data_IF_296435848794
#
_entry.id   IF_296435848794
#
_cell.length_a   1.000
_cell.length_b   1.000
_cell.length_c   1.000
_cell.angle_alpha   90.00
_cell.angle_beta   90.00
_cell.angle_gamma   90.00
#
_symmetry.space_group_name_H-M   'P 1'
#
loop_
_entity.id
_entity.type
_entity.pdbx_description
1 polymer ?
#
# COMPACT_ATOMS: atom_id res chain seq x y z
N UNK A 1 19.55 -8.10 -10.40
CA UNK A 1 18.46 -7.51 -10.15
C UNK A 1 17.35 -7.88 -9.56
N UNK A 2 16.51 -7.53 -8.76
CA UNK A 2 15.15 -7.90 -7.94
C UNK A 2 14.21 -6.78 -8.54
N UNK A 3 13.15 -7.58 -8.36
CA UNK A 3 12.07 -6.45 -8.72
C UNK A 3 10.52 -6.41 -7.77
N UNK A 4 10.43 -5.66 -7.09
CA UNK A 4 9.50 -5.50 -6.20
C UNK A 4 8.23 -5.06 -6.97
N UNK A 5 7.16 -4.95 -6.71
CA UNK A 5 5.71 -4.57 -7.58
C UNK A 5 5.43 -4.33 -6.22
N UNK A 6 4.88 -2.87 -6.17
CA UNK A 6 4.53 -1.90 -5.02
C UNK A 6 3.15 -1.57 -5.57
N UNK A 7 1.73 -2.26 -4.99
CA UNK A 7 0.72 -2.04 -5.11
C UNK A 7 0.35 -0.82 -4.16
N UNK A 8 0.06 0.47 -5.05
CA UNK A 8 -0.35 1.64 -3.99
C UNK A 8 -1.79 2.37 -4.73
N UNK A 9 -2.31 3.29 -3.86
CA UNK A 9 -3.26 4.11 -4.93
C UNK A 9 -3.01 5.67 -5.00
N UNK A 10 -1.68 5.79 -4.92
CA UNK A 10 -0.67 6.84 -5.59
C UNK A 10 -1.31 7.67 -6.56
N UNK A 11 -1.16 9.13 -6.41
CA UNK A 11 -1.90 10.39 -7.53
C UNK A 11 -3.49 10.00 -7.29
N UNK A 12 -4.00 9.62 -6.71
CA UNK A 12 -5.64 9.11 -6.48
C UNK A 12 -6.21 10.57 -5.45
N UNK A 13 -4.60 10.51 -4.46
CA UNK A 13 -4.96 11.30 -3.44
C UNK A 13 -3.95 11.59 -2.30
N UNK A 14 -3.27 12.70 -2.00
CA UNK A 14 -2.21 12.57 -0.89
C UNK A 14 -1.92 12.13 -0.16
N UNK A 15 -3.10 11.34 0.72
CA UNK A 15 -3.02 10.39 1.63
C UNK A 15 -2.64 9.38 1.45
N UNK A 16 -2.72 8.75 0.16
CA UNK A 16 -2.58 7.49 -0.64
C UNK A 16 -0.58 7.98 -0.76
N UNK A 17 -0.22 8.89 -1.25
CA UNK A 17 1.44 9.29 -1.31
C UNK A 17 2.25 9.17 -0.32
N UNK A 18 1.81 9.85 0.59
CA UNK A 18 2.33 9.40 2.07
C UNK A 18 2.53 8.13 2.58
N UNK A 19 1.54 7.55 2.65
CA UNK A 19 1.43 6.06 2.87
C UNK A 19 2.31 5.26 2.10
N UNK A 20 2.33 5.82 0.57
CA UNK A 20 3.72 5.00 -0.37
C UNK A 20 4.66 5.08 0.47
N UNK A 21 5.18 6.63 0.41
CA UNK A 21 6.36 7.24 1.00
C UNK A 21 7.09 6.85 2.30
N UNK A 22 5.73 6.73 3.27
CA UNK A 22 6.59 5.80 4.12
C UNK A 22 6.47 3.95 3.97
N UNK A 23 5.85 3.70 3.54
CA UNK A 23 6.14 2.09 2.61
C UNK A 23 7.60 2.12 2.23
N UNK A 24 8.21 3.26 1.73
CA UNK A 24 9.37 2.93 1.07
C UNK A 24 9.97 3.32 2.01
N UNK A 25 9.89 3.96 3.05
CA UNK A 25 10.97 4.35 4.05
C UNK A 25 11.32 3.15 5.29
N UNK A 26 10.09 2.45 5.28
CA UNK A 26 10.21 1.51 5.85
C UNK A 26 10.96 -0.07 5.52
N UNK A 27 10.94 -0.20 4.19
CA UNK A 27 11.29 -0.89 3.39
C UNK A 27 13.35 -0.56 3.50
N UNK A 28 13.48 0.25 3.26
CA UNK A 28 14.62 0.66 2.92
C UNK A 28 15.55 0.19 1.24
N UNK A 29 14.47 -0.16 0.42
CA UNK A 29 14.99 -0.47 -0.90
C UNK A 29 16.66 -0.22 -1.44
N UNK A 30 17.53 -1.30 -1.44
CA UNK A 30 18.92 -1.04 -1.81
C UNK A 30 18.75 -0.61 -3.17
N UNK A 31 19.98 0.06 -3.81
CA UNK A 31 19.65 0.65 -4.71
C UNK A 31 19.98 -0.80 -6.32
N UNK A 32 20.13 -1.83 -5.81
CA UNK A 32 19.82 -2.99 -7.06
C UNK A 32 18.46 -3.41 -7.07
N UNK A 33 17.86 -2.99 -5.96
CA UNK A 33 16.27 -3.43 -6.17
C UNK A 33 15.87 -2.50 -7.07
N UNK A 34 15.44 -2.91 -8.53
CA UNK A 34 14.13 -2.32 -9.02
C UNK A 34 12.84 -2.01 -8.87
N UNK A 35 11.94 -0.90 -8.32
CA UNK A 35 10.86 -1.32 -7.93
C UNK A 35 9.77 -0.45 -9.01
N UNK A 36 8.60 -1.28 -9.14
CA UNK A 36 7.59 -1.49 -10.19
C UNK A 36 6.28 -1.19 -9.19
N UNK A 37 5.51 0.13 -9.92
CA UNK A 37 4.30 -0.16 -9.20
C UNK A 37 2.83 -0.46 -10.12
N UNK A 38 1.96 -0.79 -9.18
CA UNK A 38 0.64 -1.25 -9.21
C UNK A 38 -0.29 -0.40 -8.90
N UNK A 39 -0.34 0.48 -9.59
CA UNK A 39 -1.40 2.02 -8.83
C UNK A 39 -2.78 1.81 -9.15
N UNK A 40 -3.21 1.47 -8.39
CA UNK A 40 -4.99 1.48 -7.77
C UNK A 40 -6.04 2.42 -7.96
N UNK A 41 -5.50 4.05 -8.31
CA UNK A 41 -5.86 4.66 -8.35
C UNK A 41 -7.32 5.01 -9.30
N UNK A 42 -8.00 5.72 -8.86
CA UNK A 42 -9.72 6.29 -9.91
C UNK A 42 -9.10 6.60 -10.96
N UNK A 43 -9.38 6.51 -12.30
CA UNK A 43 -8.96 7.42 -13.29
C UNK A 43 -8.14 7.60 -13.70
N UNK A 44 -6.88 6.55 -13.19
CA UNK A 44 -5.78 6.10 -13.76
C UNK A 44 -5.63 5.10 -14.26
N UNK A 45 -5.88 5.10 -15.97
CA UNK A 45 -5.98 3.97 -16.57
C UNK A 45 -4.72 4.09 -17.57
N UNK A 46 -4.20 2.82 -17.97
CA UNK A 46 -3.26 2.93 -19.49
C UNK A 46 -1.94 3.69 -19.21
N UNK A 47 -1.24 3.48 -17.57
CA UNK A 47 0.00 3.73 -17.71
C UNK A 47 0.66 2.67 -18.28
N UNK A 48 1.49 2.35 -19.43
CA UNK A 48 2.60 0.90 -19.08
C UNK A 48 3.46 0.92 -17.65
N UNK A 49 3.29 1.45 -17.07
CA UNK A 49 3.89 1.37 -15.49
C UNK A 49 2.81 0.45 -14.62
N UNK A 50 1.55 0.36 -15.15
CA UNK A 50 0.31 -0.50 -14.51
C UNK A 50 0.28 -2.06 -16.06
N UNK A 51 1.00 -2.07 -16.56
CA UNK A 51 0.34 -3.11 -17.69
C UNK A 51 0.76 -4.64 -16.72
N UNK A 52 0.04 -5.54 -16.27
CA UNK A 52 0.02 -6.72 -15.57
C UNK A 52 0.85 -7.76 -16.33
N UNK A 53 0.98 -7.67 -17.76
CA UNK A 53 1.23 -8.63 -18.32
C UNK A 53 2.56 -8.69 -18.47
N UNK A 54 3.13 -7.00 -18.23
CA UNK A 54 4.65 -7.11 -18.32
C UNK A 54 5.17 -6.89 -16.85
N UNK A 55 4.42 -6.39 -16.16
CA UNK A 55 4.85 -6.50 -14.70
C UNK A 55 4.83 -7.03 -14.09
N UNK A 56 3.79 -8.50 -14.00
CA UNK A 56 3.65 -9.76 -13.32
C UNK A 56 5.12 -10.64 -13.65
N UNK A 57 5.54 -10.70 -15.08
CA UNK A 57 6.52 -11.33 -15.62
C UNK A 57 7.78 -10.66 -15.24
N UNK A 58 8.06 -10.02 -14.65
CA UNK A 58 9.22 -9.12 -14.08
C UNK A 58 9.30 -9.07 -12.30
N UNK A 59 8.27 -9.66 -11.31
CA UNK A 59 7.77 -9.19 -10.31
C UNK A 59 8.32 -10.50 -9.63
N UNK A 60 9.37 -10.19 -9.01
CA UNK A 60 10.42 -11.11 -7.47
C UNK A 60 9.34 -11.30 -6.06
N UNK A 61 8.99 -10.00 -5.78
CA UNK A 61 8.37 -9.89 -4.93
C UNK A 61 7.17 -9.02 -5.12
N UNK A 62 6.20 -9.13 -3.94
CA UNK A 62 4.99 -8.33 -4.27
C UNK A 62 4.49 -7.37 -2.58
N UNK A 63 4.41 -5.77 -2.78
CA UNK A 63 3.87 -5.19 -1.61
C UNK A 63 2.47 -4.50 -2.15
N UNK A 64 1.39 -4.67 -0.43
CA UNK A 64 0.31 -3.99 -0.80
C UNK A 64 0.86 -3.19 0.63
N UNK A 65 0.24 -1.99 0.00
CA UNK A 65 0.82 -0.59 0.80
C UNK A 65 -0.59 -0.35 0.78
N UNK A 66 -1.01 -0.05 1.98
CA UNK A 66 -1.53 0.36 3.06
C UNK A 66 -2.88 1.21 2.91
N UNK A 67 -3.71 0.91 1.72
CA UNK A 67 -5.08 0.94 1.07
C UNK A 67 -6.17 0.50 1.74
N UNK A 68 -7.11 0.97 2.25
CA UNK A 68 -8.48 0.10 2.67
C UNK A 68 -8.99 -1.11 1.62
N UNK A 69 -8.40 -1.05 0.70
CA UNK A 69 -9.35 -1.79 -0.61
C UNK A 69 -7.94 -2.61 -1.06
N UNK A 70 -7.42 -3.77 -0.21
CA UNK A 70 -6.33 -3.95 -0.52
C UNK A 70 -6.45 -5.52 -1.05
N UNK A 71 -7.69 -6.23 -1.48
CA UNK A 71 -7.95 -7.07 -2.01
C UNK A 71 -8.49 -6.85 -3.71
N UNK A 72 -9.44 -5.54 -3.68
CA UNK A 72 -10.35 -5.81 -4.88
C UNK A 72 -9.44 -5.56 -6.43
N UNK A 73 -8.78 -4.81 -6.67
CA UNK A 73 -7.78 -4.47 -7.47
C UNK A 73 -6.70 -4.94 -7.48
N UNK A 74 -5.85 -5.88 -6.74
CA UNK A 74 -4.88 -7.14 -6.41
C UNK A 74 -5.30 -8.30 -6.53
N UNK A 75 -6.63 -8.93 -7.01
CA UNK A 75 -7.30 -10.08 -7.28
C UNK A 75 -5.87 -11.09 -8.01
N UNK A 76 -5.84 -10.08 -9.26
CA UNK A 76 -4.85 -11.01 -10.20
C UNK A 76 -3.54 -11.25 -9.98
N UNK A 77 -3.31 -9.87 -8.88
CA UNK A 77 -1.96 -10.42 -8.70
C UNK A 77 -1.86 -11.08 -7.44
N UNK A 78 -2.36 -11.51 -6.39
CA UNK A 78 -2.62 -13.20 -5.97
C UNK A 78 -2.82 -14.03 -5.99
N UNK A 79 -3.93 -14.38 -7.55
CA UNK A 79 -3.51 -15.56 -8.08
C UNK A 79 -2.28 -15.70 -8.94
N UNK A 80 -1.75 -14.71 -9.34
CA UNK A 80 0.04 -14.80 -10.32
C UNK A 80 0.44 -14.83 -9.13
N UNK A 81 0.53 -14.74 -8.11
CA UNK A 81 1.48 -15.14 -6.65
C UNK A 81 1.03 -16.75 -6.50
N UNK A 82 0.09 -16.96 -6.14
CA UNK A 82 -0.11 -17.97 -5.77
C UNK A 82 0.06 -19.28 -6.87
N UNK A 83 0.33 -19.11 -7.93
CA UNK A 83 0.25 -19.58 -9.08
C UNK A 83 2.06 -20.13 -9.32
N UNK A 84 2.63 -18.92 -9.14
CA UNK A 84 4.52 -18.73 -9.63
C UNK A 84 5.27 -18.70 -8.01
N UNK A 85 4.51 -19.20 -7.11
CA UNK A 85 4.83 -18.90 -5.63
C UNK A 85 6.55 -17.54 -5.38
N UNK A 86 5.36 -16.02 -5.89
CA UNK A 86 5.89 -15.02 -5.19
C UNK A 86 6.03 -14.79 -4.16
N UNK A 87 6.70 -14.48 -3.38
CA UNK A 87 6.46 -14.21 -1.91
C UNK A 87 5.85 -12.36 -1.79
N UNK A 88 5.48 -12.28 -0.70
CA UNK A 88 4.84 -11.18 -0.66
C UNK A 88 4.72 -10.46 0.97
N UNK A 89 4.14 -9.25 0.79
CA UNK A 89 3.70 -8.76 1.95
C UNK A 89 2.64 -7.78 1.72
N UNK A 90 1.75 -7.65 3.02
CA UNK A 90 1.02 -6.77 3.15
C UNK A 90 1.13 -5.58 3.89
N UNK A 91 1.30 -4.47 3.90
CA UNK A 91 1.82 -2.90 4.93
C UNK A 91 1.37 -2.32 4.94
N UNK A 92 0.57 -2.22 6.42
CA UNK A 92 -0.31 -1.00 6.77
C UNK A 92 -1.75 -1.16 6.58
N UNK A 93 -2.28 -2.07 5.77
CA UNK A 93 -3.75 -2.39 5.50
C UNK A 93 -4.72 -2.15 6.13
N UNK A 94 -6.21 -1.33 5.95
CA UNK A 94 -6.92 -0.97 6.56
C UNK A 94 -8.03 -1.76 6.26
N UNK A 95 -9.22 -1.51 6.87
CA UNK A 95 -10.39 -1.96 6.35
C UNK A 95 -11.40 -0.58 6.01
N UNK A 96 -12.03 -0.78 5.20
CA UNK A 96 -13.23 0.12 4.83
C UNK A 96 -14.61 -0.62 4.38
N UNK A 97 -14.64 -1.65 3.44
CA UNK A 97 -15.28 -2.10 2.65
C UNK A 97 -15.56 -4.19 2.80
N UNK A 98 -16.79 -4.13 2.78
CA UNK A 98 -16.82 -5.87 2.78
C UNK A 98 -16.38 -6.17 1.54
N UNK A 99 -15.69 -7.21 2.11
CA UNK A 99 -15.03 -8.22 0.72
C UNK A 99 -15.93 -9.22 0.39
N UNK A 100 -16.05 -8.96 -0.78
CA UNK A 100 -16.95 -10.47 -1.36
C UNK A 100 -16.12 -12.22 -1.00
N UNK A 101 -17.32 -12.75 -1.27
CA UNK A 101 -17.25 -14.28 -0.80
C UNK A 101 -15.98 -14.81 -1.46
N UNK A 102 -15.83 -14.59 -3.20
CA UNK A 102 -14.65 -15.28 -3.68
C UNK A 102 -13.16 -14.68 -3.25
N UNK A 103 -13.85 -13.66 -2.82
CA UNK A 103 -12.38 -12.50 -2.25
C UNK A 103 -11.80 -12.99 -0.97
N UNK A 104 -12.81 -13.11 -0.28
CA UNK A 104 -12.90 -13.69 1.31
C UNK A 104 -11.82 -15.25 1.04
N UNK A 105 -12.44 -16.36 0.14
CA UNK A 105 -11.89 -17.69 0.14
C UNK A 105 -10.53 -17.45 -1.41
N UNK A 106 -9.73 -16.41 -1.74
CA UNK A 106 -9.18 -16.13 -2.48
C UNK A 106 -8.13 -15.51 -1.15
N UNK A 107 -8.27 -14.71 -0.27
CA UNK A 107 -7.30 -14.07 0.26
C UNK A 107 -7.01 -15.58 1.59
N UNK A 108 -8.08 -16.54 2.10
CA UNK A 108 -7.82 -17.81 2.84
C UNK A 108 -6.20 -18.60 2.21
N UNK A 109 -6.83 -18.74 0.63
CA UNK A 109 -5.42 -19.41 0.03
C UNK A 109 -4.02 -18.77 0.09
N UNK A 110 -4.18 -17.49 0.33
CA UNK A 110 -2.93 -17.00 0.40
C UNK A 110 -2.31 -16.83 1.91
N UNK A 111 -3.51 -16.84 2.92
CA UNK A 111 -2.90 -16.96 3.83
C UNK A 111 -2.84 -19.01 4.05
N UNK A 112 -3.06 -19.64 3.93
CA UNK A 112 -2.59 -21.32 3.25
C UNK A 112 -1.46 -21.32 3.22
N UNK A 113 -0.92 -20.54 2.05
CA UNK A 113 -0.06 -21.02 0.97
C UNK A 113 1.48 -20.45 1.60
N UNK A 114 1.27 -19.71 2.82
CA UNK A 114 2.97 -19.23 3.39
C UNK A 114 3.37 -18.39 2.43
N UNK A 115 3.13 -17.84 1.69
CA UNK A 115 3.87 -16.98 0.50
C UNK A 115 3.72 -15.41 1.27
N UNK A 116 2.70 -14.68 2.27
CA UNK A 116 2.68 -13.62 3.35
C UNK A 116 3.48 -13.76 4.07
N UNK A 117 4.77 -13.22 3.86
CA UNK A 117 6.03 -13.28 5.01
C UNK A 117 5.54 -12.63 6.48
N UNK A 118 5.18 -11.17 5.63
CA UNK A 118 4.79 -9.94 6.83
C UNK A 118 3.57 -9.54 6.17
N UNK A 119 2.75 -9.36 7.12
CA UNK A 119 1.06 -9.15 7.55
C UNK A 119 1.14 -7.57 8.65
N UNK A 120 1.08 -6.71 8.09
CA UNK A 120 1.27 -5.39 8.82
C UNK A 120 -0.29 -4.73 8.75
N UNK A 121 -1.25 -3.93 10.02
CA UNK A 121 -2.83 -3.69 9.44
C UNK A 121 -2.36 -2.14 10.21
N UNK A 122 -2.76 -1.03 9.80
CA UNK A 122 -3.32 0.08 10.70
C UNK A 122 -4.21 0.31 11.72
N UNK A 123 -5.54 -0.63 11.28
CA UNK A 123 -6.69 -0.20 12.39
C UNK A 123 -7.17 -1.58 12.56
N UNK A 124 -8.09 -1.36 13.59
CA UNK A 124 -8.41 -3.14 14.51
C UNK A 124 -9.13 -3.89 13.62
N UNK A 125 -10.02 -3.32 12.71
CA UNK A 125 -10.80 -3.93 11.61
C UNK A 125 -10.17 -4.93 10.48
N UNK A 126 -9.44 -4.02 10.33
CA UNK A 126 -7.88 -4.99 9.38
C UNK A 126 -7.25 -6.07 10.14
N UNK A 127 -7.02 -5.87 11.11
CA UNK A 127 -6.20 -6.78 11.78
C UNK A 127 -7.19 -8.17 12.32
N UNK A 128 -8.14 -7.91 12.82
CA UNK A 128 -9.49 -8.77 12.80
C UNK A 128 -9.62 -9.57 11.70
N UNK A 129 -10.03 -9.08 10.48
CA UNK A 129 -10.63 -9.70 9.20
C UNK A 129 -8.96 -10.31 8.54
N UNK A 130 -7.90 -10.16 8.95
CA UNK A 130 -6.74 -10.89 8.48
C UNK A 130 -6.48 -12.25 9.23
N UNK A 131 -6.30 -12.09 10.50
CA UNK A 131 -6.70 -13.28 11.78
C UNK A 131 -8.44 -13.87 11.36
N UNK A 132 -8.86 -14.07 11.07
CA UNK A 132 -9.67 -14.36 10.64
C UNK A 132 -9.80 -15.35 9.11
N UNK A 133 -8.73 -14.65 8.57
CA UNK A 133 -8.51 -15.19 7.28
C UNK A 133 -7.73 -16.27 7.21
N UNK A 134 -6.96 -16.08 8.58
CA UNK A 134 -5.70 -17.11 8.73
C UNK A 134 -4.66 -16.96 8.77
N UNK A 135 -3.73 -15.83 8.62
CA UNK A 135 -2.69 -14.71 8.32
C UNK A 135 -2.26 -14.99 10.06
N UNK A 136 -0.75 -15.63 10.23
CA UNK A 136 -0.61 -16.33 11.41
C UNK A 136 0.39 -15.11 12.14
N UNK A 137 0.93 -14.32 11.42
CA UNK A 137 1.70 -13.48 11.30
C UNK A 137 1.60 -11.77 11.20
N UNK A 138 -0.12 -11.82 11.76
CA UNK A 138 -0.39 -10.82 11.51
C UNK A 138 0.03 -9.38 13.01
N UNK A 139 0.26 -8.17 12.62
CA UNK A 139 0.54 -7.46 13.73
C UNK A 139 0.01 -5.85 13.31
N UNK A 140 -0.36 -5.23 14.49
CA UNK A 140 -0.29 -3.78 14.07
C UNK A 140 0.52 -3.24 14.11
N UNK A 141 0.34 -1.86 13.05
CA UNK A 141 1.65 -0.57 13.04
C UNK A 141 1.02 0.20 12.79
N UNK A 142 1.44 1.65 13.16
CA UNK A 142 0.69 2.92 13.04
C UNK A 142 0.54 2.92 11.20
N UNK A 143 0.08 4.22 11.00
CA UNK A 143 -0.28 4.06 9.60
C UNK A 143 1.12 4.75 8.57
N UNK A 144 0.96 3.75 7.53
CA UNK A 144 2.61 3.88 7.20
C UNK A 144 2.75 5.54 6.90
N UNK A 145 1.84 6.41 6.39
CA UNK A 145 2.18 7.41 6.50
C UNK A 145 2.98 8.28 7.80
N UNK A 146 2.75 7.56 8.79
CA UNK A 146 3.64 8.48 9.64
C UNK A 146 5.29 7.96 9.91
N UNK A 147 5.93 7.03 8.79
CA UNK A 147 7.15 7.02 8.52
C UNK A 147 7.81 7.73 8.07
N UNK A 148 6.93 8.53 6.77
CA UNK A 148 7.16 9.40 5.56
C UNK A 148 8.48 10.33 6.42
N UNK A 149 9.53 10.47 5.86
CA UNK A 149 10.29 11.30 6.14
C UNK A 149 10.38 13.14 5.86
N UNK A 150 10.53 13.85 7.12
CA UNK A 150 9.86 14.98 6.73
C UNK A 150 10.89 15.84 5.78
N UNK A 151 10.39 16.68 4.95
CA UNK A 151 10.83 17.40 3.86
C UNK A 151 11.73 18.62 4.93
N UNK A 152 12.73 18.63 5.59
CA UNK A 152 13.37 19.59 6.17
C UNK A 152 15.26 19.32 5.98
N UNK A 153 15.24 20.44 5.02
CA UNK A 153 16.83 21.07 4.42
C UNK A 153 17.74 21.31 6.04
N UNK A 154 17.25 20.87 6.51
CA UNK A 154 17.55 21.63 8.52
C UNK A 154 16.52 21.16 9.58
N UNK A 155 17.46 20.19 10.55
CA UNK A 155 16.46 19.82 11.53
C UNK A 155 15.43 19.87 12.35
N UNK A 156 14.25 18.90 12.76
CA UNK A 156 13.36 18.77 13.70
C UNK A 156 12.66 19.65 13.46
N UNK A 157 11.30 18.99 13.29
CA UNK A 157 10.06 19.07 14.09
C UNK A 157 9.36 17.72 14.09
N UNK A 158 8.93 16.81 14.67
CA UNK A 158 7.85 16.17 15.10
C UNK A 158 6.61 16.54 14.86
N UNK A 159 5.55 16.02 14.08
CA UNK A 159 4.56 16.40 13.85
C UNK A 159 3.57 15.02 13.69
N UNK A 160 3.24 14.04 14.78
CA UNK A 160 2.66 12.78 15.39
C UNK A 160 1.02 13.74 14.62
N UNK A 161 0.82 14.48 14.66
CA UNK A 161 -0.79 15.35 14.34
C UNK A 161 -0.37 16.61 14.29
N UNK A 162 -0.47 16.76 12.95
CA UNK A 162 -0.56 18.24 12.55
C UNK A 162 -1.83 18.12 11.49
N UNK A 163 -2.89 19.17 12.33
CA UNK A 163 -4.16 19.74 11.64
C UNK A 163 -3.81 20.56 10.44
N UNK A 164 -4.33 19.71 9.40
CA UNK A 164 -4.69 20.26 8.22
C UNK A 164 -3.72 22.16 8.43
N UNK A 165 -2.81 22.16 7.51
CA UNK A 165 -2.49 23.45 7.23
C UNK A 165 -2.71 23.64 5.81
N UNK A 166 -3.75 22.87 4.86
CA UNK A 166 -3.95 22.88 3.67
C UNK A 166 -5.02 23.72 3.69
N UNK A 167 -5.32 24.05 4.79
CA UNK A 167 -6.75 25.33 4.79
C UNK A 167 -6.44 26.94 5.34
N UNK A 168 -4.86 26.68 5.18
CA UNK A 168 -4.60 28.26 4.94
C UNK A 168 -4.37 28.21 3.48
N UNK A 169 -6.02 29.21 3.31
CA UNK A 169 -6.52 29.71 2.12
C UNK A 169 -5.78 31.10 2.41
N UNK A 170 -4.58 31.23 1.95
CA UNK A 170 -3.83 32.76 1.50
C UNK A 170 -5.28 32.88 0.03
N UNK A 171 -6.56 33.29 0.88
CA UNK A 171 -7.47 33.56 -0.65
C UNK A 171 -6.52 34.83 -0.77
N UNK A 172 -6.99 35.51 -1.83
CA UNK A 172 -6.26 36.18 -2.37
C UNK A 172 -7.20 37.40 -1.70
N UNK A 173 -7.04 38.36 -0.96
CA UNK A 173 -7.75 39.50 -0.22
C UNK A 173 -8.72 40.12 -1.62
N UNK A 174 -8.33 39.96 -2.95
CA UNK A 174 -8.72 40.64 -4.19
C UNK A 174 -9.90 39.31 -4.62
N UNK A 175 -10.45 38.09 -3.96
CA UNK A 175 -10.81 37.43 -4.78
C UNK A 175 -12.05 37.59 -3.60
N UNK A 176 -12.08 38.38 -2.72
CA UNK A 176 -13.37 38.62 -1.73
C UNK A 176 -13.70 39.91 -1.53
N UNK A 177 -14.04 40.90 -2.88
CA UNK A 177 -14.54 42.01 -3.56
C UNK A 177 -14.96 42.13 -4.79
#
# INVERSE_FOLDING_TARGET
MKTLLLSTSSLWNCGDDFIRDGVLELLCPNDDVRTLWWNRGYGIQNAYANDLDINLALTDYFIVAGTPKWVFKNEQIYRYCLEKKIPMSLIGVGTRDLIAKSQYDLMKKVAASGLCEVCLTRDRLAHEALKELGFSNGEMILCPCFFKPVLTKQEKKWHILSSREQYNFNVDPQLLS
#
